data_IF_388947648224
#
_entry.id   IF_388947648224
#
_cell.length_a   1.000
_cell.length_b   1.000
_cell.length_c   1.000
_cell.angle_alpha   90.00
_cell.angle_beta   90.00
_cell.angle_gamma   90.00
#
_symmetry.space_group_name_H-M   'P 1'
#
loop_
_entity.id
_entity.type
_entity.pdbx_description
1 polymer ?
#
# COMPACT_ATOMS: atom_id res chain seq x y z
N UNK A 1 -3.39 -3.19 2.55
CA UNK A 1 -3.81 -3.78 3.97
C UNK A 1 -3.84 -2.73 4.91
N UNK A 2 -4.60 -2.11 5.08
CA UNK A 2 -4.32 -1.11 6.50
C UNK A 2 -4.26 -1.73 7.71
N UNK A 3 -3.46 -1.53 8.92
CA UNK A 3 -3.28 -1.82 10.55
C UNK A 3 -2.25 -3.19 10.44
N UNK A 4 -2.12 -3.79 9.11
CA UNK A 4 -1.04 -4.81 9.40
C UNK A 4 0.53 -4.76 9.66
N UNK A 5 0.90 -3.43 9.93
CA UNK A 5 2.66 -2.63 10.02
C UNK A 5 3.26 -3.64 10.78
N UNK A 6 2.86 -4.17 12.12
CA UNK A 6 3.18 -4.97 13.07
C UNK A 6 3.79 -6.42 11.80
N UNK A 7 3.18 -7.11 11.63
CA UNK A 7 3.05 -8.11 10.74
C UNK A 7 4.27 -7.85 9.91
N UNK A 8 3.92 -6.85 8.95
CA UNK A 8 4.47 -6.31 7.97
C UNK A 8 6.60 -6.22 8.17
N UNK A 9 6.42 -5.57 9.46
CA UNK A 9 8.07 -5.44 10.13
C UNK A 9 8.55 -6.47 9.97
N UNK A 10 8.27 -7.61 10.43
CA UNK A 10 8.96 -9.07 10.33
C UNK A 10 9.83 -9.20 8.81
N UNK A 11 8.92 -8.70 7.81
CA UNK A 11 9.75 -9.12 6.54
C UNK A 11 10.70 -7.96 5.79
N UNK A 12 11.00 -6.84 6.99
CA UNK A 12 12.16 -5.99 6.81
C UNK A 12 13.22 -7.05 7.47
N UNK A 13 14.55 -6.91 6.53
CA UNK A 13 15.96 -7.31 6.73
C UNK A 13 17.21 -6.50 7.11
N UNK A 14 16.61 -5.48 6.90
CA UNK A 14 17.59 -4.52 7.09
C UNK A 14 16.67 -2.90 6.81
N UNK A 15 17.28 -2.51 7.73
CA UNK A 15 17.10 -0.72 7.54
C UNK A 15 18.36 -0.02 7.24
N UNK A 16 18.44 0.29 5.45
CA UNK A 16 19.57 0.35 4.79
C UNK A 16 20.29 2.26 5.51
N UNK A 17 18.88 3.11 5.32
CA UNK A 17 19.35 4.73 5.33
C UNK A 17 18.14 5.33 5.49
N UNK A 18 17.89 6.53 6.06
CA UNK A 18 16.70 7.40 6.38
C UNK A 18 17.26 8.38 5.88
N UNK A 19 16.01 9.22 4.81
CA UNK A 19 17.11 10.43 4.69
C UNK A 19 15.39 11.63 4.54
N UNK A 20 16.00 12.97 5.09
CA UNK A 20 15.34 13.93 5.40
C UNK A 20 14.26 13.83 7.26
N UNK A 21 15.17 13.43 7.87
CA UNK A 21 14.59 12.62 9.47
C UNK A 21 13.91 14.48 9.81
N UNK A 22 14.90 14.75 9.93
CA UNK A 22 14.99 16.04 10.98
C UNK A 22 14.02 17.05 10.24
N UNK A 23 13.95 17.12 8.98
CA UNK A 23 12.55 18.08 8.07
C UNK A 23 11.37 17.35 8.52
N UNK A 24 11.33 16.45 8.45
CA UNK A 24 9.90 15.53 8.26
C UNK A 24 9.34 14.91 8.94
N UNK A 25 10.66 14.26 10.46
CA UNK A 25 10.49 13.79 11.56
C UNK A 25 10.46 12.22 11.04
N UNK A 26 10.12 11.09 11.96
CA UNK A 26 10.36 9.85 11.99
C UNK A 26 8.95 9.13 10.94
N UNK A 27 7.89 9.87 11.07
CA UNK A 27 6.57 8.96 10.18
C UNK A 27 6.30 9.31 8.51
N UNK A 28 7.07 10.73 8.08
CA UNK A 28 7.24 11.38 7.20
C UNK A 28 8.41 11.31 5.76
N UNK A 29 9.56 11.13 7.02
CA UNK A 29 10.62 10.82 6.43
C UNK A 29 11.03 9.61 5.40
N UNK A 30 11.98 9.64 4.53
CA UNK A 30 12.29 8.60 3.60
C UNK A 30 12.90 7.29 3.68
N UNK A 31 12.41 6.55 4.31
CA UNK A 31 13.00 5.17 4.65
C UNK A 31 13.48 4.40 3.33
N UNK A 32 15.04 3.86 3.24
CA UNK A 32 15.57 2.58 3.02
C UNK A 32 15.52 1.70 3.33
N UNK A 33 14.58 0.80 3.18
CA UNK A 33 14.16 -0.98 3.39
C UNK A 33 15.03 -2.02 2.50
N UNK A 34 15.68 -2.85 3.05
CA UNK A 34 15.94 -4.45 2.53
C UNK A 34 14.55 -5.30 2.67
N UNK A 35 13.59 -5.65 2.28
CA UNK A 35 13.06 -6.58 2.39
C UNK A 35 12.76 -7.98 2.00
N UNK A 36 12.57 -9.10 2.69
CA UNK A 36 12.20 -10.36 2.16
C UNK A 36 10.79 -11.20 2.23
N UNK A 37 9.96 -11.73 1.51
CA UNK A 37 8.88 -12.58 1.53
C UNK A 37 7.62 -11.14 1.54
N UNK A 38 8.04 -9.70 1.37
CA UNK A 38 6.66 -8.91 1.21
C UNK A 38 5.91 -9.33 0.73
N UNK A 39 4.07 -9.40 1.39
CA UNK A 39 3.49 -9.60 0.55
C UNK A 39 2.82 -8.42 0.35
N UNK A 40 2.39 -8.75 -1.42
CA UNK A 40 1.85 -7.38 -1.83
C UNK A 40 0.89 -7.89 -3.03
N UNK A 41 -0.32 -7.10 -3.57
CA UNK A 41 -1.43 -7.35 -4.33
C UNK A 41 -1.15 -6.17 -5.57
N UNK A 42 -1.32 -6.89 -7.08
CA UNK A 42 -1.04 -5.72 -7.75
C UNK A 42 -2.75 -5.05 -8.18
N UNK A 43 -2.81 -4.48 -7.68
CA UNK A 43 -4.60 -3.74 -7.37
C UNK A 43 -4.33 -2.60 -8.50
N UNK A 44 -3.52 -2.25 -9.36
CA UNK A 44 -2.90 -1.44 -10.74
C UNK A 44 -2.29 -2.08 -11.08
N UNK A 45 -1.93 -2.24 -12.56
CA UNK A 45 -1.19 -2.52 -13.96
C UNK A 45 -0.50 -1.46 -14.36
N UNK A 46 -0.03 -1.91 -15.54
CA UNK A 46 0.63 -1.18 -16.84
C UNK A 46 -0.10 -0.63 -17.68
N UNK A 47 -1.29 -1.85 -17.71
CA UNK A 47 -2.12 -1.98 -19.00
C UNK A 47 -3.44 -0.90 -18.99
N UNK A 48 -3.60 -0.54 -17.88
CA UNK A 48 -4.89 0.63 -17.44
C UNK A 48 -5.69 0.07 -16.40
N UNK A 49 -5.60 -1.42 -16.69
CA UNK A 49 -6.41 -2.16 -15.37
C UNK A 49 -7.06 -1.71 -13.42
N UNK A 50 -7.31 -1.75 -13.16
CA UNK A 50 -7.98 -1.49 -11.46
C UNK A 50 -9.05 -1.89 -11.26
N UNK A 51 -8.34 -2.45 -10.17
CA UNK A 51 -9.69 -3.65 -9.08
C UNK A 51 -10.40 -2.03 -7.99
N UNK A 52 -10.31 -1.13 -8.19
CA UNK A 52 -10.42 0.24 -7.59
C UNK A 52 -11.67 0.47 -8.40
N UNK A 53 -11.37 0.64 -9.77
CA UNK A 53 -12.02 1.45 -10.61
C UNK A 53 -13.46 0.23 -10.74
N UNK A 54 -13.12 -1.13 -10.88
CA UNK A 54 -14.25 -2.24 -11.06
C UNK A 54 -14.99 -2.01 -10.12
N UNK A 55 -14.64 -2.22 -8.49
CA UNK A 55 -15.37 -2.66 -7.67
C UNK A 55 -16.07 -1.08 -7.62
N UNK A 56 -15.58 0.10 -7.38
CA UNK A 56 -16.35 1.18 -7.19
C UNK A 56 -17.49 1.58 -8.56
N UNK A 57 -17.35 0.59 -9.87
CA UNK A 57 -18.38 0.44 -10.67
C UNK A 57 -19.75 -0.25 -10.32
N UNK A 58 -19.13 -1.54 -9.82
CA UNK A 58 -20.15 -2.81 -9.37
C UNK A 58 -20.75 -2.16 -8.09
N UNK A 59 -20.02 -1.60 -7.44
CA UNK A 59 -20.90 -1.22 -5.75
C UNK A 59 -21.72 -0.06 -6.48
N UNK A 60 -21.65 1.08 -7.03
CA UNK A 60 -22.54 1.94 -7.74
C UNK A 60 -23.77 1.46 -8.46
N UNK A 61 -23.41 0.40 -9.46
CA UNK A 61 -24.58 -0.25 -10.27
C UNK A 61 -24.92 -1.41 -8.95
N UNK A 62 -24.85 -1.98 -8.19
CA UNK A 62 -25.66 -2.78 -6.70
C UNK A 62 -26.31 -1.93 -6.23
N UNK A 63 -25.90 -0.36 -5.48
CA UNK A 63 -26.61 0.07 -5.02
C UNK A 63 -27.60 1.00 -6.03
N UNK A 64 -27.84 1.44 -7.55
CA UNK A 64 -28.70 1.49 -8.47
C UNK A 64 -29.92 1.03 -8.48
N UNK A 65 -29.66 -0.44 -8.38
CA UNK A 65 -30.54 -1.78 -8.16
C UNK A 65 -31.57 -1.77 -6.99
N UNK A 66 -30.50 -1.24 -5.66
CA UNK A 66 -31.59 -1.28 -4.25
C UNK A 66 -32.12 0.15 -4.14
N UNK A 67 -32.63 0.57 -5.18
CA UNK A 67 -33.26 2.17 -5.31
C UNK A 67 -34.31 1.85 -6.08
#
# INVERSE_FOLDING_TARGET
MGGAAQVLAECITKVRNVHMLEEFGSPEAIWEFEVRDFPAVVTMDSHGESLHKEIHAQSGAALAKRR
#
